data_IF_564827340984
#
_entry.id   IF_564827340984
#
_cell.length_a   1.000
_cell.length_b   1.000
_cell.length_c   1.000
_cell.angle_alpha   90.00
_cell.angle_beta   90.00
_cell.angle_gamma   90.00
#
_symmetry.space_group_name_H-M   'P 1'
#
loop_
_entity.id
_entity.type
_entity.pdbx_description
1 polymer ?
#
# COMPACT_ATOMS: atom_id res chain seq x y z
N UNK A 1 55.76 -28.72 14.23
CA UNK A 1 55.51 -28.41 13.39
C UNK A 1 53.69 -28.63 13.47
N UNK A 2 53.45 -29.52 14.03
CA UNK A 2 51.70 -29.87 13.95
C UNK A 2 50.72 -28.68 14.75
N UNK A 3 51.59 -27.84 15.70
CA UNK A 3 50.95 -27.20 16.82
C UNK A 3 50.44 -25.70 16.34
N UNK A 4 51.17 -25.84 15.30
CA UNK A 4 51.09 -24.01 14.55
C UNK A 4 50.23 -24.02 13.59
N UNK A 5 50.11 -25.35 12.59
CA UNK A 5 48.94 -25.55 12.07
C UNK A 5 47.71 -25.23 12.30
N UNK A 6 47.24 -25.92 13.68
CA UNK A 6 45.66 -26.00 14.02
C UNK A 6 45.23 -24.56 14.75
N UNK A 7 46.47 -23.77 15.21
CA UNK A 7 45.72 -22.69 15.65
C UNK A 7 45.83 -21.41 14.27
N UNK A 8 46.15 -21.79 13.02
CA UNK A 8 45.90 -20.76 12.25
C UNK A 8 44.74 -21.15 11.40
N UNK A 9 44.33 -22.78 11.48
CA UNK A 9 42.98 -23.25 10.74
C UNK A 9 42.06 -22.87 11.81
N UNK A 10 41.86 -22.44 13.11
CA UNK A 10 40.97 -21.95 14.37
C UNK A 10 40.72 -20.40 13.98
N UNK A 11 41.79 -19.90 13.76
CA UNK A 11 41.36 -18.18 13.57
C UNK A 11 40.87 -17.85 11.98
N UNK A 12 40.86 -18.60 11.13
CA UNK A 12 40.61 -18.55 9.41
C UNK A 12 39.17 -18.94 10.20
N UNK A 13 38.20 -19.85 11.10
CA UNK A 13 37.30 -20.33 10.89
C UNK A 13 36.35 -18.97 12.28
N UNK A 14 37.26 -18.16 12.94
CA UNK A 14 36.60 -16.78 14.08
C UNK A 14 36.25 -15.81 13.11
N UNK A 15 36.84 -15.40 12.10
CA UNK A 15 36.96 -14.33 10.83
C UNK A 15 35.84 -14.34 9.53
N UNK A 16 35.25 -15.74 9.77
CA UNK A 16 34.16 -16.04 8.54
C UNK A 16 32.86 -15.95 8.56
N UNK A 17 32.86 -15.58 10.29
CA UNK A 17 31.38 -15.36 10.35
C UNK A 17 31.16 -13.61 10.03
N UNK A 18 31.10 -13.58 8.50
CA UNK A 18 30.33 -12.29 8.20
C UNK A 18 29.44 -12.48 8.07
N UNK A 19 28.09 -12.50 9.22
CA UNK A 19 27.25 -11.21 8.56
C UNK A 19 26.30 -12.38 7.39
N UNK A 20 26.02 -13.55 7.45
CA UNK A 20 24.70 -13.69 6.88
C UNK A 20 23.71 -12.93 7.44
N UNK A 21 23.33 -11.40 7.49
CA UNK A 21 21.85 -11.03 7.90
C UNK A 21 21.12 -11.51 6.55
N UNK A 22 20.01 -12.20 7.14
CA UNK A 22 18.73 -12.14 6.26
C UNK A 22 19.17 -10.86 5.45
N UNK A 23 19.31 -11.10 4.42
CA UNK A 23 19.34 -9.80 3.18
C UNK A 23 18.02 -10.75 2.79
N UNK A 24 16.42 -10.22 3.66
CA UNK A 24 15.57 -10.36 2.56
C UNK A 24 15.84 -9.90 1.35
N UNK A 25 15.85 -11.00 0.78
CA UNK A 25 15.55 -11.13 -0.77
C UNK A 25 13.87 -10.82 -1.04
N UNK A 26 13.94 -9.51 -0.75
CA UNK A 26 12.35 -8.69 -1.33
C UNK A 26 12.26 -8.93 -2.55
N UNK A 27 11.36 -9.79 -3.28
CA UNK A 27 11.74 -10.33 -4.39
C UNK A 27 11.06 -9.29 -5.69
N UNK A 28 13.06 -9.06 -5.40
CA UNK A 28 13.29 -7.75 -6.37
C UNK A 28 13.24 -7.74 -8.25
N UNK A 29 12.46 -8.74 -8.48
CA UNK A 29 12.30 -9.14 -10.03
C UNK A 29 10.66 -9.34 -10.24
N UNK A 30 9.39 -9.20 -9.51
CA UNK A 30 8.68 -9.09 -10.08
C UNK A 30 7.90 -8.13 -10.21
N UNK A 31 7.52 -7.17 -11.29
CA UNK A 31 6.78 -6.09 -11.71
C UNK A 31 5.69 -5.96 -11.12
N UNK A 32 4.79 -6.71 -11.10
CA UNK A 32 3.12 -6.76 -10.47
C UNK A 32 3.71 -7.03 -8.71
N UNK A 33 4.64 -6.99 -7.82
CA UNK A 33 4.89 -6.88 -6.41
C UNK A 33 5.27 -5.68 -5.93
N UNK A 34 4.47 -5.04 -5.00
CA UNK A 34 5.23 -3.87 -4.48
C UNK A 34 6.67 -3.86 -3.75
N UNK A 35 7.11 -2.98 -3.98
CA UNK A 35 8.35 -2.37 -3.40
C UNK A 35 8.87 -1.11 -2.75
N UNK A 36 9.91 -0.39 -2.62
CA UNK A 36 10.35 0.69 -2.67
C UNK A 36 10.35 1.70 -3.73
N UNK A 37 10.95 0.48 -4.88
CA UNK A 37 11.33 1.34 -6.00
C UNK A 37 10.06 1.11 -6.73
N UNK A 38 9.17 0.21 -6.80
CA UNK A 38 7.71 0.11 -6.96
C UNK A 38 6.61 -0.02 -6.48
N UNK A 39 6.28 1.47 -6.38
CA UNK A 39 5.00 1.67 -4.96
C UNK A 39 3.69 2.02 -5.73
N UNK A 40 3.75 2.06 -6.83
CA UNK A 40 2.24 2.42 -7.87
C UNK A 40 2.14 0.82 -8.18
N UNK A 41 0.50 0.76 -8.08
CA UNK A 41 -0.53 -0.34 -7.96
C UNK A 41 -1.46 0.38 -8.72
N UNK A 42 -0.98 0.29 -10.30
CA UNK A 42 -2.40 0.32 -11.81
C UNK A 42 -3.67 -0.40 -11.16
N UNK A 43 -5.02 0.09 -12.01
CA UNK A 43 -6.40 0.20 -12.18
C UNK A 43 -6.30 -0.21 -13.66
N UNK A 44 -6.66 -1.81 -13.70
CA UNK A 44 -7.00 -2.41 -15.00
C UNK A 44 -8.73 -3.22 -15.13
N UNK A 45 -8.95 -3.15 -16.19
CA UNK A 45 -10.50 -3.93 -16.29
C UNK A 45 -10.86 -4.60 -17.45
N UNK A 46 -12.14 -4.62 -17.77
CA UNK A 46 -12.52 -5.07 -18.76
C UNK A 46 -14.13 -3.65 -19.41
N UNK A 47 -13.99 -3.79 -20.79
CA UNK A 47 -15.10 -2.90 -21.09
C UNK A 47 -16.43 -2.71 -20.80
N UNK A 48 -16.64 -3.75 -19.95
CA UNK A 48 -17.80 -4.24 -19.42
C UNK A 48 -18.19 -3.90 -18.10
N UNK A 49 -16.54 -3.68 -17.29
CA UNK A 49 -16.64 -4.24 -15.85
C UNK A 49 -16.85 -5.24 -15.29
N UNK A 50 -17.28 -6.41 -15.86
CA UNK A 50 -17.46 -7.96 -15.61
C UNK A 50 -16.16 -8.27 -14.82
N UNK A 51 -15.03 -7.54 -14.80
CA UNK A 51 -13.47 -7.69 -13.75
C UNK A 51 -12.75 -6.51 -13.89
N UNK A 52 -12.51 -6.09 -12.78
CA UNK A 52 -11.78 -5.07 -12.14
C UNK A 52 -10.77 -5.63 -11.43
N UNK A 53 -9.12 -5.24 -11.95
CA UNK A 53 -8.25 -5.52 -11.59
C UNK A 53 -7.14 -4.81 -11.18
N UNK A 54 -5.95 -4.61 -10.19
CA UNK A 54 -5.01 -4.04 -10.00
C UNK A 54 -3.91 -4.99 -9.98
N UNK A 55 -2.39 -4.69 -9.82
CA UNK A 55 -1.12 -5.03 -9.97
C UNK A 55 -0.58 -3.93 -10.35
N UNK A 56 1.06 -3.90 -9.82
CA UNK A 56 2.27 -2.91 -9.58
C UNK A 56 2.99 -3.10 -11.01
N UNK A 57 2.88 -3.98 -12.27
CA UNK A 57 3.24 -3.41 -13.36
C UNK A 57 2.80 -2.69 -14.26
N UNK A 58 2.96 -1.72 -14.31
CA UNK A 58 2.38 -0.74 -15.36
C UNK A 58 2.68 -0.75 -16.92
N UNK A 59 3.20 -1.91 -17.17
CA UNK A 59 3.41 -2.40 -18.63
C UNK A 59 2.64 -3.74 -18.88
N UNK A 60 1.96 -4.14 -17.68
CA UNK A 60 1.19 -5.49 -18.04
C UNK A 60 -0.38 -4.72 -18.12
N UNK A 61 -1.15 -4.69 -19.75
CA UNK A 61 -2.38 -3.81 -20.00
C UNK A 61 -3.31 -5.50 -20.19
N UNK A 62 -2.45 -7.08 -20.31
CA UNK A 62 -2.95 -7.65 -20.66
C UNK A 62 -4.60 -8.46 -20.23
N UNK A 63 -5.63 -8.34 -20.88
CA UNK A 63 -6.98 -8.64 -21.25
C UNK A 63 -7.33 -7.60 -20.37
N UNK A 64 -6.72 -5.95 -20.51
CA UNK A 64 -7.49 -4.78 -19.92
C UNK A 64 -8.50 -4.46 -21.19
N UNK A 65 -9.50 -3.23 -20.63
CA UNK A 65 -9.72 -3.09 -22.11
C UNK A 65 -8.91 -2.41 -22.94
N UNK A 66 -9.20 -2.24 -24.48
CA UNK A 66 -8.21 -1.72 -25.58
C UNK A 66 -8.54 -0.26 -25.09
N UNK A 67 -9.75 0.23 -25.00
CA UNK A 67 -9.87 1.66 -25.38
C UNK A 67 -9.13 2.38 -23.78
N UNK A 68 -9.02 1.53 -22.73
CA UNK A 68 -8.35 1.57 -21.42
C UNK A 68 -10.02 2.29 -20.42
N UNK A 69 -10.47 2.25 -20.64
CA UNK A 69 -11.93 2.51 -19.92
C UNK A 69 -13.05 1.30 -19.78
N UNK A 70 -13.82 1.07 -18.98
CA UNK A 70 -14.96 0.35 -18.66
C UNK A 70 -16.21 1.74 -19.12
N UNK A 71 -17.20 1.29 -19.69
CA UNK A 71 -18.28 1.92 -19.21
C UNK A 71 -19.89 0.92 -18.83
N UNK A 72 -21.14 1.52 -18.53
CA UNK A 72 -22.15 1.29 -18.39
C UNK A 72 -23.46 1.95 -18.66
N UNK A 73 -24.11 1.91 -20.10
CA UNK A 73 -25.18 2.32 -20.43
C UNK A 73 -26.34 2.19 -19.92
N UNK A 74 -27.28 2.90 -19.18
CA UNK A 74 -28.40 2.95 -18.54
C UNK A 74 -29.51 3.25 -19.53
N UNK A 75 -30.88 2.81 -19.74
CA UNK A 75 -31.55 3.53 -20.57
C UNK A 75 -32.00 4.66 -19.95
N UNK A 76 -33.42 5.70 -20.80
CA UNK A 76 -33.57 6.87 -20.20
C UNK A 76 -34.38 6.59 -18.69
N UNK A 77 -34.50 7.54 -17.81
CA UNK A 77 -34.81 7.49 -16.32
C UNK A 77 -34.25 6.07 -15.88
N UNK A 78 -33.73 5.28 -16.19
CA UNK A 78 -33.44 4.47 -15.32
C UNK A 78 -32.30 5.05 -14.13
N UNK A 79 -32.16 4.44 -12.88
CA UNK A 79 -31.03 4.44 -12.20
C UNK A 79 -29.22 4.23 -12.57
N UNK A 80 -28.76 4.95 -12.80
CA UNK A 80 -27.50 4.19 -13.09
C UNK A 80 -26.89 4.26 -11.86
N UNK A 81 -26.70 3.01 -11.66
CA UNK A 81 -25.95 2.32 -10.74
C UNK A 81 -25.02 1.31 -10.76
N UNK A 82 -23.59 2.04 -10.51
CA UNK A 82 -22.50 0.99 -10.55
C UNK A 82 -21.68 0.37 -8.67
N UNK A 83 -21.65 -0.74 -9.04
CA UNK A 83 -20.96 -1.32 -7.47
C UNK A 83 -19.94 -2.40 -7.94
N UNK A 84 -18.95 -2.43 -7.90
CA UNK A 84 -17.62 -3.42 -8.33
C UNK A 84 -16.32 -2.62 -7.91
N UNK A 85 -15.62 -3.78 -7.43
CA UNK A 85 -14.08 -3.76 -6.67
C UNK A 85 -13.12 -4.48 -7.71
N UNK A 86 -11.97 -3.59 -7.35
CA UNK A 86 -11.05 -3.65 -8.12
C UNK A 86 -10.16 -4.36 -7.21
N UNK A 87 -9.71 -6.07 -7.30
CA UNK A 87 -9.34 -6.52 -6.32
C UNK A 87 -7.49 -7.18 -6.92
N UNK A 88 -6.13 -7.05 -6.24
CA UNK A 88 -5.30 -7.41 -6.45
C UNK A 88 -5.21 -8.75 -7.24
N UNK A 89 -4.68 -8.90 -8.51
CA UNK A 89 -5.12 -9.93 -9.87
C UNK A 89 -3.90 -11.08 -9.29
N UNK A 90 -2.79 -11.06 -8.58
CA UNK A 90 -2.06 -11.72 -7.77
C UNK A 90 -1.90 -11.62 -6.58
N UNK A 91 -1.47 -12.72 -5.80
CA UNK A 91 -1.60 -12.39 -4.28
C UNK A 91 -0.13 -12.06 -3.90
N UNK A 92 0.34 -11.63 -2.37
CA UNK A 92 1.29 -10.73 -2.09
C UNK A 92 2.32 -11.91 -2.26
N UNK A 93 3.34 -11.51 -2.30
CA UNK A 93 4.37 -12.91 -2.48
C UNK A 93 4.94 -13.00 -1.04
N UNK A 94 5.14 -11.25 -0.89
CA UNK A 94 6.05 -10.83 0.55
C UNK A 94 4.63 -9.66 1.35
N UNK A 95 5.03 -9.58 2.44
CA UNK A 95 4.43 -8.53 2.96
C UNK A 95 4.60 -6.87 2.33
N UNK A 96 4.25 -6.12 2.38
CA UNK A 96 3.90 -4.74 2.17
C UNK A 96 4.20 -4.32 3.59
N UNK A 97 5.34 -3.17 3.74
CA UNK A 97 5.00 -2.20 5.06
C UNK A 97 4.51 -0.88 4.26
N UNK A 98 3.84 -0.09 4.88
CA UNK A 98 4.04 1.74 4.54
C UNK A 98 4.78 2.39 5.90
N UNK A 99 4.74 3.63 5.44
CA UNK A 99 5.47 4.94 6.39
C UNK A 99 4.57 4.82 7.20
N UNK A 100 4.57 4.72 9.10
CA UNK A 100 3.33 4.99 10.03
C UNK A 100 3.28 6.38 9.44
N UNK A 101 4.02 7.87 8.42
CA UNK A 101 3.78 9.17 8.64
C UNK A 101 3.25 9.10 7.09
N UNK A 102 3.27 8.17 6.50
CA UNK A 102 3.18 8.56 4.74
C UNK A 102 1.32 8.24 4.42
N UNK A 103 1.21 8.84 3.52
CA UNK A 103 0.29 9.12 3.20
C UNK A 103 0.12 8.02 1.69
N UNK A 104 -1.31 7.53 1.60
CA UNK A 104 -1.90 6.31 0.49
C UNK A 104 -2.38 7.83 -0.48
N UNK A 105 -2.07 7.77 -1.88
CA UNK A 105 -2.63 8.43 -2.42
C UNK A 105 -3.35 7.22 -3.57
N UNK A 106 -4.57 7.54 -3.83
CA UNK A 106 -5.66 7.05 -4.69
C UNK A 106 -5.98 7.83 -6.07
N UNK A 107 -5.80 7.57 -7.28
CA UNK A 107 -5.86 8.44 -8.35
C UNK A 107 -7.10 7.54 -9.41
N UNK A 108 -8.46 8.12 -9.39
CA UNK A 108 -9.39 7.78 -10.66
C UNK A 108 -9.54 8.69 -11.51
N UNK A 109 -10.05 8.39 -13.23
CA UNK A 109 -10.40 9.22 -13.73
C UNK A 109 -11.88 8.21 -13.71
N UNK A 110 -12.92 9.27 -13.71
CA UNK A 110 -14.51 8.66 -14.31
C UNK A 110 -14.80 9.90 -15.16
N UNK A 111 -16.31 9.15 -15.89
CA UNK A 111 -16.60 10.45 -16.89
C UNK A 111 -18.36 10.01 -16.28
N UNK A 112 -19.03 10.35 -16.08
CA UNK A 112 -20.39 10.28 -15.82
C UNK A 112 -21.59 11.11 -16.31
N UNK A 113 -22.62 10.53 -16.99
CA UNK A 113 -23.71 10.76 -17.39
C UNK A 113 -25.29 10.71 -16.55
N UNK A 114 -25.67 11.61 -15.60
CA UNK A 114 -26.93 10.92 -14.54
C UNK A 114 -27.50 12.58 -14.61
N UNK A 115 -28.79 12.41 -13.79
CA UNK A 115 -29.72 13.64 -13.41
C UNK A 115 -28.97 13.70 -12.01
N UNK A 116 -29.14 14.83 -11.12
CA UNK A 116 -29.27 15.33 -9.82
C UNK A 116 -29.90 14.41 -9.07
N UNK A 117 -29.63 14.60 -7.71
CA UNK A 117 -30.84 13.59 -6.76
C UNK A 117 -31.48 14.69 -5.95
N UNK A 118 -32.84 13.97 -6.39
CA UNK A 118 -33.98 14.59 -5.76
C UNK A 118 -33.61 14.24 -3.95
N UNK A 119 -34.72 15.17 -3.51
CA UNK A 119 -34.70 14.80 -1.67
C UNK A 119 -34.80 14.02 -1.19
N UNK A 120 -36.06 12.98 -2.15
CA UNK A 120 -36.70 12.05 -2.35
C UNK A 120 -36.25 10.45 -2.59
N UNK A 121 -35.48 10.20 -3.30
CA UNK A 121 -34.29 9.52 -3.80
C UNK A 121 -32.98 9.05 -2.89
N UNK A 122 -33.00 7.82 -2.50
CA UNK A 122 -31.76 6.70 -2.20
C UNK A 122 -30.69 7.13 -3.09
N UNK A 123 -29.62 8.23 -3.00
CA UNK A 123 -28.87 8.45 -4.04
C UNK A 123 -27.68 7.97 -3.19
N UNK A 124 -26.50 7.45 -3.54
CA UNK A 124 -25.07 7.32 -3.93
C UNK A 124 -23.88 8.00 -4.44
N UNK A 125 -23.58 9.47 -3.93
CA UNK A 125 -22.94 10.06 -4.73
C UNK A 125 -21.20 9.10 -4.76
N UNK A 126 -20.65 9.29 -5.31
CA UNK A 126 -18.75 8.31 -5.97
C UNK A 126 -18.52 8.10 -4.66
N UNK A 127 -18.26 6.98 -4.56
CA UNK A 127 -17.66 6.55 -2.97
C UNK A 127 -16.84 5.83 -3.16
N UNK A 128 -15.80 6.50 -2.97
CA UNK A 128 -14.73 4.95 -3.18
C UNK A 128 -14.00 4.29 -1.77
N UNK A 129 -14.07 3.40 -1.42
CA UNK A 129 -13.48 2.56 -0.24
C UNK A 129 -12.20 1.46 -0.18
N UNK A 130 -10.81 1.67 0.24
CA UNK A 130 -10.18 1.24 0.52
C UNK A 130 -10.36 -0.01 1.86
N UNK A 131 -10.07 -0.91 0.96
CA UNK A 131 -10.30 -2.61 1.60
C UNK A 131 -9.17 -3.02 2.20
N UNK A 132 -9.19 -3.36 3.67
CA UNK A 132 -7.83 -4.59 3.45
C UNK A 132 -8.66 -5.77 4.08
N UNK A 133 -8.01 -7.05 2.69
CA UNK A 133 -9.34 -8.06 2.77
C UNK A 133 -10.57 -7.59 2.72
N UNK A 134 -11.39 -8.35 3.68
CA UNK A 134 -12.79 -8.03 4.05
C UNK A 134 -13.21 -6.89 5.07
N UNK A 135 -11.87 -6.35 5.82
CA UNK A 135 -12.34 -4.77 6.21
C UNK A 135 -12.17 -3.28 5.65
N UNK A 136 -13.27 -2.77 6.01
CA UNK A 136 -13.07 -1.50 5.18
C UNK A 136 -12.29 -0.15 5.93
N UNK A 137 -11.16 -0.06 5.56
CA UNK A 137 -9.52 0.65 6.48
C UNK A 137 -9.83 2.22 5.70
N UNK A 138 -10.91 2.75 4.69
CA UNK A 138 -11.09 3.98 4.51
C UNK A 138 -12.07 3.93 4.21
N UNK A 139 -12.71 5.04 3.43
CA UNK A 139 -14.26 5.60 3.05
C UNK A 139 -13.96 6.88 2.61
N UNK A 140 -14.69 7.30 1.44
CA UNK A 140 -14.50 8.87 1.19
C UNK A 140 -15.46 8.98 0.27
N UNK A 141 -16.62 9.80 0.34
CA UNK A 141 -17.29 10.11 -0.93
C UNK A 141 -17.12 11.68 -1.58
N UNK A 142 -17.36 11.39 -2.79
CA UNK A 142 -16.97 12.68 -3.50
C UNK A 142 -18.57 13.33 -4.45
N UNK A 143 -18.99 14.26 -3.54
CA UNK A 143 -20.25 14.96 -3.80
C UNK A 143 -20.13 15.89 -5.14
N UNK A 144 -19.32 16.50 -5.25
CA UNK A 144 -18.92 17.20 -6.54
C UNK A 144 -18.37 16.70 -7.70
N UNK A 145 -18.43 15.72 -7.90
CA UNK A 145 -18.12 14.52 -9.37
C UNK A 145 -19.42 15.39 -10.06
N UNK A 146 -18.92 15.83 -11.42
CA UNK A 146 -19.87 16.29 -12.54
C UNK A 146 -20.51 15.10 -12.71
N UNK A 147 -21.66 15.13 -13.54
CA UNK A 147 -22.62 14.19 -13.58
C UNK A 147 -22.98 14.65 -15.31
N UNK A 148 -22.52 15.47 -16.19
CA UNK A 148 -23.02 16.15 -17.55
C UNK A 148 -21.52 16.02 -18.45
N UNK A 149 -21.16 14.41 -17.83
CA UNK A 149 -20.22 13.75 -19.07
C UNK A 149 -19.06 14.29 -19.51
N UNK A 150 -18.35 15.05 -18.29
CA UNK A 150 -17.42 15.66 -18.25
C UNK A 150 -16.18 14.73 -17.52
N UNK A 151 -14.76 14.46 -17.97
CA UNK A 151 -13.81 13.78 -17.23
C UNK A 151 -13.68 14.26 -16.36
N UNK A 152 -13.62 13.98 -15.11
CA UNK A 152 -12.79 13.73 -13.65
C UNK A 152 -11.92 13.48 -13.06
N UNK A 153 -11.02 13.92 -12.49
CA UNK A 153 -9.68 13.32 -11.97
C UNK A 153 -10.12 13.82 -10.73
N UNK A 154 -9.81 12.52 -9.66
CA UNK A 154 -10.31 12.10 -8.62
C UNK A 154 -8.85 12.02 -7.95
N UNK A 155 -8.65 12.73 -6.91
CA UNK A 155 -7.53 12.41 -5.72
C UNK A 155 -7.51 11.83 -4.29
N UNK A 156 -7.72 11.06 -4.13
CA UNK A 156 -8.20 10.89 -2.80
C UNK A 156 -6.53 10.53 -1.75
N UNK A 157 -6.47 11.27 -0.99
CA UNK A 157 -5.34 11.22 -0.05
C UNK A 157 -5.73 10.47 1.58
N UNK A 158 -5.06 9.38 1.88
CA UNK A 158 -5.24 8.56 3.18
C UNK A 158 -4.58 8.65 3.69
N UNK A 159 -4.04 9.36 4.88
CA UNK A 159 -2.93 9.31 5.80
C UNK A 159 -2.76 7.99 6.21
N UNK A 160 -1.73 7.37 6.63
CA UNK A 160 -1.40 5.90 6.91
C UNK A 160 -1.96 5.81 8.36
N UNK A 161 -2.61 5.04 8.97
CA UNK A 161 -2.71 5.01 10.35
C UNK A 161 -2.49 3.16 10.80
N UNK A 162 -2.06 3.18 12.45
CA UNK A 162 -1.58 1.87 12.61
C UNK A 162 -2.34 0.81 12.15
N UNK A 163 -3.79 0.44 11.72
CA UNK A 163 -4.15 -0.48 11.02
C UNK A 163 -3.60 -0.75 9.77
N UNK A 164 -2.83 0.32 8.89
CA UNK A 164 -2.71 0.24 7.36
C UNK A 164 -1.02 -0.14 7.45
N UNK A 165 -0.26 -0.08 8.61
CA UNK A 165 1.23 -0.09 8.20
C UNK A 165 1.56 -1.34 7.67
N UNK A 166 0.85 -2.63 7.71
CA UNK A 166 0.89 -3.72 7.03
C UNK A 166 -0.26 -4.33 6.23
N UNK A 167 0.57 -4.96 5.05
CA UNK A 167 -0.56 -5.96 4.31
C UNK A 167 0.17 -6.95 3.76
N UNK A 168 -0.78 -8.14 4.39
CA UNK A 168 0.01 -9.54 4.42
C UNK A 168 -0.65 -10.41 2.97
N UNK A 169 -0.09 -11.68 2.46
CA UNK A 169 -0.42 -12.09 1.72
C UNK A 169 -1.51 -13.31 1.52
N UNK A 170 -2.02 -13.28 3.43
CA UNK A 170 -2.72 -14.19 3.70
C UNK A 170 -4.50 -13.38 4.03
N UNK A 171 -4.57 -12.99 3.00
CA UNK A 171 -6.21 -11.90 3.20
C UNK A 171 -6.39 -10.77 3.82
N UNK A 172 -4.91 -10.37 3.60
CA UNK A 172 -5.20 -8.69 4.09
C UNK A 172 -4.47 -7.37 2.45
N UNK A 173 -5.00 -8.73 1.74
CA UNK A 173 -4.53 -7.63 -0.05
C UNK A 173 -5.52 -6.35 0.38
N UNK A 174 -5.03 -5.44 -0.63
CA UNK A 174 -5.88 -4.08 -0.87
C UNK A 174 -7.04 -4.50 -2.26
N UNK A 175 -7.92 -4.09 -1.81
CA UNK A 175 -8.79 -3.54 -2.66
C UNK A 175 -9.35 -2.45 -2.54
N UNK A 176 -10.04 -1.87 -3.99
CA UNK A 176 -10.68 -0.82 -3.79
C UNK A 176 -12.74 -1.10 -4.65
N UNK A 177 -13.13 -0.91 -3.34
CA UNK A 177 -14.72 -0.47 -4.11
C UNK A 177 -15.09 0.55 -4.02
N UNK A 178 -15.52 0.83 -5.66
CA UNK A 178 -16.29 2.08 -5.89
C UNK A 178 -17.86 1.84 -6.20
N UNK A 179 -18.65 2.88 -5.67
CA UNK A 179 -19.89 2.83 -5.30
C UNK A 179 -20.24 4.45 -6.17
N UNK A 180 -21.65 4.06 -6.85
CA UNK A 180 -22.33 5.57 -7.08
C UNK A 180 -23.19 5.05 -7.79
N UNK A 181 -24.65 5.82 -7.51
CA UNK A 181 -25.79 5.54 -7.76
C UNK A 181 -26.74 7.13 -7.60
N UNK A 182 -26.97 7.41 -8.83
CA UNK A 182 -28.21 8.78 -9.08
C UNK A 182 -29.03 8.64 -10.41
N UNK A 183 -30.27 9.03 -10.37
CA UNK A 183 -31.42 8.87 -11.38
C UNK A 183 -30.52 9.20 -12.62
N UNK A 184 -31.28 8.70 -13.40
CA UNK A 184 -31.31 8.93 -15.06
C UNK A 184 -31.86 9.89 -15.33
N UNK A 185 -31.82 11.35 -16.58
CA UNK A 185 -32.70 11.73 -16.99
C UNK A 185 -33.74 11.09 -17.62
N UNK A 186 -35.09 12.19 -16.92
CA UNK A 186 -35.70 11.62 -17.24
C UNK A 186 -37.35 12.65 -17.96
N UNK A 187 -36.25 13.79 -18.26
CA UNK A 187 -37.07 15.12 -18.90
C UNK A 187 -38.28 15.03 -19.87
N UNK A 188 -38.63 15.73 -20.63
CA UNK A 188 -39.33 16.19 -21.98
C UNK A 188 -38.54 16.60 -22.94
N UNK A 189 -37.41 16.81 -22.47
CA UNK A 189 -36.22 16.89 -23.41
C UNK A 189 -35.69 15.86 -24.10
N UNK A 190 -35.51 14.62 -23.23
CA UNK A 190 -35.10 13.11 -23.63
C UNK A 190 -35.77 12.94 -24.70
N UNK A 191 -37.06 13.24 -25.32
CA UNK A 191 -37.77 12.83 -26.26
C UNK A 191 -37.20 13.36 -27.90
N UNK A 192 -35.94 14.64 -27.73
CA UNK A 192 -35.30 14.93 -28.79
C UNK A 192 -33.94 14.63 -28.81
N UNK A 193 -33.48 14.78 -27.40
CA UNK A 193 -32.23 14.05 -26.90
C UNK A 193 -31.91 13.28 -26.45
N UNK A 194 -30.22 12.36 -26.87
CA UNK A 194 -30.23 11.53 -26.15
C UNK A 194 -30.29 11.38 -24.51
N UNK A 195 -30.59 11.03 -23.64
CA UNK A 195 -31.08 10.78 -21.98
C UNK A 195 -30.20 9.83 -21.71
N UNK A 196 -29.68 8.80 -22.35
CA UNK A 196 -29.45 7.29 -22.00
C UNK A 196 -28.05 8.06 -20.72
N UNK A 197 -28.05 7.17 -19.92
CA UNK A 197 -27.06 7.40 -18.66
C UNK A 197 -26.14 6.61 -18.78
N UNK A 198 -24.79 7.26 -18.07
CA UNK A 198 -23.38 6.43 -18.85
C UNK A 198 -22.67 6.48 -17.11
N UNK A 199 -21.86 5.58 -17.06
CA UNK A 199 -20.50 5.80 -15.94
C UNK A 199 -19.78 5.24 -16.65
N UNK A 200 -18.45 5.88 -16.47
CA UNK A 200 -17.19 5.28 -17.73
C UNK A 200 -16.37 5.42 -16.23
N UNK A 201 -15.45 4.43 -16.24
CA UNK A 201 -14.08 3.92 -15.55
C UNK A 201 -12.65 4.33 -15.89
N UNK A 202 -11.86 4.77 -15.80
CA UNK A 202 -10.48 5.01 -16.83
C UNK A 202 -9.37 3.85 -16.10
N UNK A 203 -9.25 2.95 -16.73
CA UNK A 203 -7.62 2.10 -16.11
C UNK A 203 -6.38 2.88 -17.02
N UNK A 204 -5.74 2.41 -16.08
CA UNK A 204 -4.38 2.82 -16.67
C UNK A 204 -3.64 2.77 -18.06
N UNK A 205 -3.83 2.21 -19.02
CA UNK A 205 -3.72 2.21 -19.72
C UNK A 205 -4.69 3.41 -21.00
N UNK A 206 -5.19 4.26 -20.44
CA UNK A 206 -6.04 4.84 -21.15
C UNK A 206 -5.32 6.31 -21.96
N UNK A 207 -5.60 6.44 -22.70
CA UNK A 207 -5.59 7.52 -23.89
C UNK A 207 -5.74 8.85 -23.59
N UNK A 208 -6.62 8.84 -22.64
CA UNK A 208 -7.35 10.32 -22.41
C UNK A 208 -6.25 11.07 -21.37
N UNK A 209 -5.53 10.78 -20.78
CA UNK A 209 -4.32 11.36 -19.52
C UNK A 209 -4.96 11.11 -18.19
N UNK A 210 -5.38 10.21 -18.10
CA UNK A 210 -6.65 9.97 -17.04
C UNK A 210 -5.58 9.07 -15.89
N UNK A 211 -5.11 9.38 -14.48
CA UNK A 211 -4.41 9.01 -13.61
C UNK A 211 -5.59 7.94 -13.01
N UNK A 212 -4.61 6.58 -13.11
CA UNK A 212 -5.60 5.29 -12.41
C UNK A 212 -4.60 4.49 -12.16
N UNK A 213 -4.16 5.15 -11.05
CA UNK A 213 -3.36 4.55 -9.95
C UNK A 213 -3.40 4.66 -8.42
N UNK A 214 -2.89 3.77 -7.46
CA UNK A 214 -2.78 3.79 -6.07
C UNK A 214 -1.24 4.38 -5.71
N UNK A 215 -1.15 5.21 -5.49
CA UNK A 215 0.59 5.02 -4.60
C UNK A 215 0.66 4.59 -3.06
N UNK A 216 1.26 3.74 -2.56
CA UNK A 216 1.62 3.29 -1.72
C UNK A 216 2.68 3.72 -0.61
N UNK A 217 3.34 4.52 0.16
CA UNK A 217 4.69 4.88 1.00
C UNK A 217 4.54 3.92 1.06
N UNK A 218 5.50 2.61 0.39
CA UNK A 218 6.13 1.72 0.79
C UNK A 218 7.66 1.74 1.72
N UNK A 219 7.77 0.92 2.48
CA UNK A 219 8.96 1.35 2.95
C UNK A 219 9.81 -0.01 3.62
N UNK A 220 11.13 -0.35 3.89
CA UNK A 220 11.31 -1.53 4.49
C UNK A 220 11.33 -1.58 6.03
N UNK A 221 10.83 -2.98 6.40
CA UNK A 221 10.63 -3.26 7.34
C UNK A 221 10.57 -2.99 8.64
N UNK A 222 12.27 -2.38 8.72
CA UNK A 222 13.01 -1.73 9.72
C UNK A 222 12.24 -0.36 10.17
N UNK A 223 11.88 0.44 9.30
CA UNK A 223 11.61 2.04 9.06
C UNK A 223 9.95 1.69 9.26
N UNK A 224 9.35 0.76 9.17
CA UNK A 224 7.57 0.47 9.40
C UNK A 224 7.61 0.47 11.05
N UNK A 225 8.31 -0.05 11.79
CA UNK A 225 8.73 -0.59 13.04
C UNK A 225 9.12 0.71 14.00
N UNK A 226 10.22 1.58 13.17
CA UNK A 226 10.61 2.57 13.88
C UNK A 226 9.40 3.82 14.96
N UNK A 227 9.19 4.00 16.08
CA UNK A 227 8.90 4.52 16.33
C UNK A 227 8.86 6.21 15.39
N UNK A 228 7.69 7.31 15.36
CA UNK A 228 8.34 8.62 15.04
C UNK A 228 8.38 9.04 15.83
N UNK A 229 10.18 9.38 15.90
CA UNK A 229 10.52 10.29 16.88
C UNK A 229 10.20 11.67 16.90
N UNK A 230 9.53 12.42 17.77
CA UNK A 230 9.14 13.85 17.34
C UNK A 230 10.37 14.66 18.02
N UNK A 231 11.65 14.29 18.50
CA UNK A 231 12.60 15.03 18.85
C UNK A 231 13.96 14.50 17.99
N UNK A 232 13.84 15.79 16.90
CA UNK A 232 15.59 16.07 15.99
C UNK A 232 15.61 16.90 16.67
N UNK A 233 17.12 16.09 17.97
CA UNK A 233 18.09 17.13 18.38
C UNK A 233 18.97 16.11 18.69
N UNK A 234 20.03 16.70 17.94
CA UNK A 234 21.78 16.24 17.54
C UNK A 234 22.12 16.64 19.02
N UNK A 235 22.47 16.06 19.84
CA UNK A 235 23.52 16.08 21.17
C UNK A 235 24.17 14.90 21.39
N UNK A 236 25.32 14.69 20.90
CA UNK A 236 26.40 14.02 21.82
C UNK A 236 26.73 14.36 23.34
N UNK A 237 26.38 12.77 23.68
CA UNK A 237 26.78 12.38 24.95
C UNK A 237 26.96 10.69 25.43
N UNK A 238 27.48 10.29 25.63
CA UNK A 238 28.22 9.03 26.08
C UNK A 238 26.49 8.67 27.21
N UNK A 239 25.75 7.50 26.56
CA UNK A 239 24.63 7.62 27.46
C UNK A 239 23.97 5.83 27.53
N UNK A 240 24.33 5.34 28.26
CA UNK A 240 23.42 4.02 28.27
C UNK A 240 22.60 3.80 28.17
N UNK A 241 21.35 3.90 27.79
CA UNK A 241 19.85 3.12 27.41
C UNK A 241 18.95 3.33 26.44
N UNK A 242 19.05 1.83 26.08
CA UNK A 242 17.74 1.86 24.87
C UNK A 242 17.25 0.26 24.64
N UNK A 243 16.62 -0.01 25.39
CA UNK A 243 16.39 -1.50 25.45
C UNK A 243 15.72 -1.73 24.09
N UNK A 244 16.39 -2.26 23.44
CA UNK A 244 15.14 -3.12 22.11
C UNK A 244 13.89 -4.01 22.71
N UNK A 245 12.63 -4.21 22.35
CA UNK A 245 11.75 -4.95 23.33
C UNK A 245 12.17 -6.00 22.56
N UNK A 246 13.10 -6.92 22.84
CA UNK A 246 12.64 -8.45 22.80
C UNK A 246 13.64 -9.38 22.26
N UNK A 247 15.09 -8.75 22.58
CA UNK A 247 16.51 -9.82 22.52
C UNK A 247 17.34 -8.91 23.23
N UNK A 248 17.66 -8.96 24.61
CA UNK A 248 17.78 -7.77 24.99
C UNK A 248 18.97 -8.47 26.53
N UNK A 249 18.91 -9.91 26.77
CA UNK A 249 19.48 -11.05 27.45
C UNK A 249 20.43 -11.98 27.32
N UNK A 250 22.29 -11.24 26.62
CA UNK A 250 23.41 -12.26 27.47
C UNK A 250 24.17 -11.59 26.98
N UNK A 251 24.75 -10.22 27.95
CA UNK A 251 26.05 -9.99 27.57
C UNK A 251 26.28 -9.81 29.49
N UNK A 252 26.98 -10.55 29.82
CA UNK A 252 28.33 -10.31 30.19
C UNK A 252 28.40 -10.57 32.23
N UNK A 253 28.28 -11.46 32.46
CA UNK A 253 28.94 -12.25 33.85
C UNK A 253 30.31 -13.09 33.51
N UNK A 254 31.27 -12.26 33.68
CA UNK A 254 32.76 -13.02 33.77
C UNK A 254 33.59 -11.67 33.83
N UNK A 255 34.07 -12.11 34.89
CA UNK A 255 35.38 -11.74 35.73
C UNK A 255 35.79 -10.38 37.01
N UNK A 256 35.39 -10.95 37.80
CA UNK A 256 36.48 -10.25 38.88
C UNK A 256 36.28 -11.63 40.07
N UNK A 257 37.99 -12.34 39.96
CA UNK A 257 38.57 -13.40 40.54
C UNK A 257 40.32 -12.91 41.22
N UNK A 258 40.23 -11.92 41.34
CA UNK A 258 41.40 -12.16 41.94
C UNK A 258 41.56 -12.29 43.01
N UNK A 259 42.85 -13.27 43.43
CA UNK A 259 43.03 -13.93 44.89
C UNK A 259 43.86 -13.20 45.39
N UNK A 260 43.51 -12.85 46.91
CA UNK A 260 44.34 -12.30 47.69
C UNK A 260 44.93 -13.37 48.17
N UNK A 261 46.44 -13.29 48.60
CA UNK A 261 47.36 -13.88 49.80
C UNK A 261 48.69 -13.60 49.37
N UNK A 262 50.00 -12.83 50.48
CA UNK A 262 49.51 -12.74 51.93
C UNK A 262 50.31 -11.94 52.12
N UNK A 263 50.18 -10.72 53.24
CA UNK A 263 50.90 -10.17 54.30
C UNK A 263 51.67 -10.87 54.99
N UNK A 264 53.32 -10.65 55.74
CA UNK A 264 53.39 -9.60 56.29
C UNK A 264 55.45 -9.94 56.62
N UNK A 265 56.28 -9.16 56.58
CA UNK A 265 57.31 -9.01 57.92
C UNK A 265 58.29 -10.13 58.30
N UNK A 266 59.24 -9.55 57.83
CA UNK A 266 60.71 -9.93 59.38
C UNK A 266 61.27 -8.51 58.91
N UNK A 267 61.62 -8.25 60.64
CA UNK A 267 62.19 -7.13 61.13
C UNK A 267 63.71 -8.31 60.88
N UNK A 268 65.29 -7.69 60.36
CA UNK A 268 66.16 -7.97 61.59
C UNK A 268 67.27 -6.65 60.95
#
# INVERSE_FOLDING_TARGET
MANRLMTLCMAIFLVSSATAAPASAQTADDPKQPSVENPHMHFWGTDDFSSCWTHFDSNDSGGSAEQGYGDRTFNQGQRVEVSFTCRLQENFKDTMYLSPNGTIIIEIGVKIYSADCNDQEDCTNLTLTLQKGNLDVARQEFPSVDNSFNEEQIRWEIPVDQNMTSWNRSGEEPAIMIEYSKPGYNDITCILLDCTGEFWFYYYNNQDGMDAQVNFPVVNMSEATEPADPDGDNGDDGGIAGAVPGFGLTAGLCALALAAISSRSKNE
#
